data_IF_521879576319
#
_entry.id   IF_521879576319
#
_cell.length_a   1.000
_cell.length_b   1.000
_cell.length_c   1.000
_cell.angle_alpha   90.00
_cell.angle_beta   90.00
_cell.angle_gamma   90.00
#
_symmetry.space_group_name_H-M   'P 1'
#
loop_
_entity.id
_entity.type
_entity.pdbx_description
1 polymer ?
#
# COMPACT_ATOMS: atom_id res chain seq x y z
N UNK A 1 29.37 -19.01 1.78
CA UNK A 1 27.75 -18.78 2.00
C UNK A 1 27.32 -19.83 2.99
N UNK A 2 26.53 -19.43 4.14
CA UNK A 2 25.43 -20.17 4.95
C UNK A 2 24.71 -21.23 4.24
N UNK A 3 24.20 -22.04 3.98
CA UNK A 3 23.50 -22.78 3.19
C UNK A 3 22.04 -22.69 3.07
N UNK A 4 21.76 -21.41 2.70
CA UNK A 4 20.44 -21.40 2.75
C UNK A 4 19.29 -22.11 2.69
N UNK A 5 19.33 -23.57 1.96
CA UNK A 5 18.70 -24.67 1.87
C UNK A 5 17.30 -24.86 2.88
N UNK A 6 17.96 -24.68 3.98
CA UNK A 6 17.59 -24.74 5.44
C UNK A 6 16.30 -23.51 5.09
N UNK A 7 16.85 -22.30 4.91
CA UNK A 7 16.27 -20.89 5.39
C UNK A 7 15.46 -20.42 4.37
N UNK A 8 15.64 -20.64 3.16
CA UNK A 8 15.26 -20.06 1.68
C UNK A 8 13.43 -19.82 1.97
N UNK A 9 12.81 -21.02 2.56
CA UNK A 9 11.55 -21.16 2.73
C UNK A 9 11.39 -19.84 3.32
N UNK A 10 11.72 -19.90 4.55
CA UNK A 10 11.70 -18.31 5.89
C UNK A 10 11.83 -17.34 5.04
N UNK A 11 12.97 -17.04 4.82
CA UNK A 11 13.20 -15.80 3.87
C UNK A 11 12.41 -15.36 2.94
N UNK A 12 11.89 -16.15 2.03
CA UNK A 12 10.96 -15.83 0.86
C UNK A 12 9.69 -15.56 1.36
N UNK A 13 9.08 -16.04 2.44
CA UNK A 13 8.29 -16.24 3.27
C UNK A 13 8.10 -14.91 4.06
N UNK A 14 9.27 -14.45 4.48
CA UNK A 14 9.50 -12.83 5.43
C UNK A 14 9.58 -11.90 4.48
N UNK A 15 9.48 -12.18 3.66
CA UNK A 15 9.73 -11.05 2.22
C UNK A 15 8.70 -11.08 1.31
N UNK A 16 7.77 -12.22 1.46
CA UNK A 16 6.57 -12.25 0.61
C UNK A 16 5.48 -11.47 1.70
N UNK A 17 5.42 -11.99 2.67
CA UNK A 17 4.71 -11.56 3.85
C UNK A 17 4.79 -9.69 4.03
N UNK A 18 5.80 -9.32 4.13
CA UNK A 18 6.24 -8.13 4.34
C UNK A 18 6.28 -7.13 2.95
N UNK A 19 6.14 -7.96 1.65
CA UNK A 19 5.50 -7.10 0.45
C UNK A 19 4.29 -7.35 0.51
N UNK A 20 3.50 -8.34 0.61
CA UNK A 20 2.33 -7.73 0.85
C UNK A 20 1.96 -7.27 1.97
N UNK A 21 1.83 -6.64 3.24
CA UNK A 21 1.51 -6.03 4.07
C UNK A 21 1.67 -4.39 3.34
N UNK A 22 2.78 -4.08 2.81
CA UNK A 22 3.29 -3.07 2.10
C UNK A 22 2.73 -2.88 1.06
N UNK A 23 2.10 -3.58 0.18
CA UNK A 23 1.24 -3.54 -0.87
C UNK A 23 -0.02 -2.83 -0.35
N UNK A 24 -0.89 -3.73 0.68
CA UNK A 24 -1.76 -3.21 1.52
C UNK A 24 -2.03 -2.35 1.89
N UNK A 25 -0.97 -1.39 2.81
CA UNK A 25 -0.76 -0.56 3.29
C UNK A 25 -1.14 0.86 2.13
N UNK A 26 -0.41 0.77 1.02
CA UNK A 26 -0.25 1.45 -0.15
C UNK A 26 -1.31 1.69 -0.30
N UNK A 27 -2.28 0.41 -1.03
CA UNK A 27 -3.68 0.51 -1.21
C UNK A 27 -4.82 1.02 -0.49
N UNK A 28 -4.12 0.71 0.68
CA UNK A 28 -5.60 1.29 2.07
C UNK A 28 -5.31 3.11 1.61
N UNK A 29 -3.92 3.36 1.80
CA UNK A 29 -3.52 4.83 1.67
C UNK A 29 -4.53 5.54 0.89
N UNK A 30 -4.07 5.32 -0.99
CA UNK A 30 -4.84 5.51 -1.64
C UNK A 30 -6.79 4.97 -2.03
N UNK A 31 -6.76 4.46 -1.44
CA UNK A 31 -8.38 4.24 -0.98
C UNK A 31 -9.16 5.53 -0.07
N UNK A 32 -8.42 5.80 1.19
CA UNK A 32 -8.94 6.72 1.94
C UNK A 32 -8.83 8.24 0.94
N UNK A 33 -7.40 8.47 0.37
CA UNK A 33 -7.22 9.70 -0.38
C UNK A 33 -8.12 9.96 -1.37
N UNK A 34 -8.35 8.94 -2.35
CA UNK A 34 -10.03 9.04 -3.10
C UNK A 34 -10.79 9.98 -2.86
N UNK A 35 -11.64 9.47 -1.17
CA UNK A 35 -12.13 10.02 -0.86
C UNK A 35 -12.14 11.57 -0.70
N UNK A 36 -10.96 11.70 0.01
CA UNK A 36 -10.93 13.10 0.38
C UNK A 36 -10.37 14.22 -0.99
N UNK A 37 -10.06 13.15 -2.21
CA UNK A 37 -9.91 14.04 -3.17
C UNK A 37 -11.22 14.63 -4.28
N UNK A 38 -12.44 13.39 -3.79
CA UNK A 38 -13.21 14.09 -4.47
C UNK A 38 -14.63 15.04 -3.58
N UNK A 39 -13.67 14.95 -2.27
CA UNK A 39 -14.69 15.86 -1.01
C UNK A 39 -14.18 17.33 -1.74
N UNK A 40 -12.17 17.80 -2.07
CA UNK A 40 -12.10 18.86 -2.47
C UNK A 40 -12.59 19.05 -3.71
N UNK A 41 -12.72 18.31 -4.34
CA UNK A 41 -13.12 18.74 -5.54
C UNK A 41 -14.68 19.35 -5.63
N UNK A 42 -15.32 18.65 -4.75
CA UNK A 42 -16.74 19.03 -4.92
C UNK A 42 -16.84 20.68 -4.41
N UNK A 43 -15.59 21.06 -3.17
CA UNK A 43 -15.31 22.32 -2.91
C UNK A 43 -14.92 23.43 -3.79
N UNK A 44 -14.11 22.97 -4.85
CA UNK A 44 -12.92 23.59 -5.73
C UNK A 44 -14.12 24.07 -6.93
N UNK A 45 -15.31 23.14 -6.96
CA UNK A 45 -16.40 23.20 -8.07
C UNK A 45 -17.44 24.49 -7.52
N UNK A 46 -17.69 24.36 -6.29
CA UNK A 46 -18.86 25.24 -5.28
C UNK A 46 -17.81 26.84 -5.59
N UNK A 47 -16.29 26.96 -5.10
CA UNK A 47 -16.22 28.36 -5.26
C UNK A 47 -15.76 29.07 -5.97
N UNK A 48 -15.60 27.95 -7.44
CA UNK A 48 -15.02 28.33 -9.03
C UNK A 48 -16.65 29.18 -9.75
N UNK A 49 -17.67 28.83 -9.06
CA UNK A 49 -18.88 29.13 -9.93
C UNK A 49 -19.62 30.79 -9.58
#
# INVERSE_FOLDING_TARGET
MPDLGKYALEVISAYGISTALLVGLVLLSLHKGRKARAELARIEHENNA
#
